data_IF_399302944334
#
_entry.id   IF_399302944334
#
_cell.length_a   1.000
_cell.length_b   1.000
_cell.length_c   1.000
_cell.angle_alpha   90.00
_cell.angle_beta   90.00
_cell.angle_gamma   90.00
#
_symmetry.space_group_name_H-M   'P 1'
#
loop_
_entity.id
_entity.type
_entity.pdbx_description
1 polymer ?
#
# COMPACT_ATOMS: atom_id res chain seq x y z
N UNK A 1 -28.02 -9.87 14.85
CA UNK A 1 -26.83 -9.74 15.38
C UNK A 1 -27.18 -9.24 16.74
N UNK A 2 -27.28 -7.62 17.24
CA UNK A 2 -27.52 -7.27 17.99
C UNK A 2 -29.30 -7.44 18.96
N UNK A 3 -29.72 -8.27 18.22
CA UNK A 3 -31.20 -8.66 18.94
C UNK A 3 -30.95 -9.94 20.05
N UNK A 4 -29.83 -10.60 20.21
CA UNK A 4 -29.49 -11.73 21.09
C UNK A 4 -28.72 -11.18 22.18
N UNK A 5 -29.46 -11.26 23.21
CA UNK A 5 -28.91 -10.82 24.45
C UNK A 5 -27.64 -11.87 25.20
N UNK A 6 -28.08 -13.07 24.82
CA UNK A 6 -26.52 -13.88 25.63
C UNK A 6 -24.99 -13.52 24.29
N UNK A 7 -25.06 -12.61 23.49
CA UNK A 7 -23.88 -12.51 22.70
C UNK A 7 -23.17 -10.87 23.40
N UNK A 8 -22.13 -11.83 23.53
CA UNK A 8 -21.31 -10.28 24.41
C UNK A 8 -20.19 -9.88 23.13
N UNK A 9 -20.85 -8.96 22.45
CA UNK A 9 -20.23 -8.05 21.46
C UNK A 9 -18.82 -7.15 21.92
N UNK A 10 -17.87 -7.27 20.74
CA UNK A 10 -16.50 -6.79 21.61
C UNK A 10 -16.13 -6.49 20.34
N UNK A 11 -14.92 -5.36 20.11
CA UNK A 11 -14.35 -4.50 19.00
C UNK A 11 -14.05 -5.28 17.73
N UNK A 12 -13.61 -6.56 18.28
CA UNK A 12 -13.15 -7.60 16.86
C UNK A 12 -14.67 -7.43 16.43
N UNK A 13 -15.81 -8.10 17.14
CA UNK A 13 -16.82 -8.45 16.34
C UNK A 13 -17.85 -7.20 15.80
N UNK A 14 -17.62 -5.83 15.85
CA UNK A 14 -17.61 -4.97 14.99
C UNK A 14 -16.62 -4.54 14.09
N UNK A 15 -15.41 -5.31 13.67
CA UNK A 15 -14.45 -4.75 13.00
C UNK A 15 -14.93 -6.20 11.67
N UNK A 16 -15.18 -7.87 12.55
CA UNK A 16 -15.79 -8.31 11.54
C UNK A 16 -17.12 -8.12 10.67
N UNK A 17 -18.03 -7.48 11.25
CA UNK A 17 -19.23 -6.92 10.62
C UNK A 17 -19.02 -5.70 9.58
N UNK A 18 -18.13 -5.10 9.75
CA UNK A 18 -17.44 -3.81 9.41
C UNK A 18 -16.75 -4.23 7.98
N UNK A 19 -15.60 -5.01 8.06
CA UNK A 19 -15.05 -5.55 6.89
C UNK A 19 -16.39 -6.25 6.08
N UNK A 20 -17.44 -7.14 6.16
CA UNK A 20 -18.01 -8.15 6.30
C UNK A 20 -19.29 -7.37 5.06
N UNK A 21 -19.58 -5.87 5.46
CA UNK A 21 -20.40 -4.79 4.61
C UNK A 21 -19.64 -4.32 3.78
N UNK A 22 -18.06 -3.86 4.03
CA UNK A 22 -17.18 -3.66 2.57
C UNK A 22 -17.32 -4.88 1.36
N UNK A 23 -17.25 -5.77 2.18
CA UNK A 23 -17.30 -6.72 0.59
C UNK A 23 -18.44 -7.19 -0.04
N UNK A 24 -19.46 -6.51 0.63
CA UNK A 24 -20.59 -6.81 -0.03
C UNK A 24 -21.53 -4.98 -0.87
N UNK A 25 -20.20 -4.12 -0.71
CA UNK A 25 -20.71 -3.05 -1.28
C UNK A 25 -21.21 -2.08 -0.50
N UNK A 26 -21.83 -2.55 0.94
CA UNK A 26 -22.18 -1.56 1.46
C UNK A 26 -21.30 -0.56 2.51
N UNK A 27 -21.12 0.36 2.30
CA UNK A 27 -19.98 1.63 2.99
C UNK A 27 -20.61 1.95 4.12
N UNK A 28 -22.00 2.77 3.81
CA UNK A 28 -22.84 3.36 5.39
C UNK A 28 -22.87 2.28 6.53
N UNK A 29 -23.25 0.88 6.27
CA UNK A 29 -23.17 0.40 7.28
C UNK A 29 -22.23 -0.11 7.88
N UNK A 30 -20.98 -0.22 6.62
CA UNK A 30 -19.64 -0.69 7.50
C UNK A 30 -19.32 0.42 8.51
N UNK A 31 -19.16 1.51 8.11
CA UNK A 31 -18.98 3.05 8.68
C UNK A 31 -19.67 2.85 9.93
N UNK A 32 -20.63 2.31 10.38
CA UNK A 32 -21.57 2.56 11.60
C UNK A 32 -21.02 1.07 12.84
N UNK A 33 -20.94 0.13 11.84
CA UNK A 33 -19.80 -0.53 12.77
C UNK A 33 -18.60 -0.29 13.01
N UNK A 34 -18.44 0.43 12.20
CA UNK A 34 -16.34 1.20 12.49
C UNK A 34 -16.61 2.10 13.65
N UNK A 35 -17.99 3.16 13.77
CA UNK A 35 -17.52 4.00 14.55
C UNK A 35 -18.49 3.34 15.99
N UNK A 36 -19.46 2.05 16.05
CA UNK A 36 -19.32 1.39 17.52
C UNK A 36 -17.69 0.49 17.79
N UNK A 37 -17.13 0.44 16.69
CA UNK A 37 -15.82 -0.48 17.14
C UNK A 37 -15.38 0.62 18.01
N UNK A 38 -15.09 1.47 17.85
CA UNK A 38 -14.37 3.10 18.08
C UNK A 38 -14.44 3.17 19.55
N UNK A 39 -16.02 3.31 20.25
CA UNK A 39 -16.53 3.25 21.12
C UNK A 39 -16.17 2.43 22.16
N UNK A 40 -15.19 1.40 22.11
CA UNK A 40 -14.69 0.36 22.76
C UNK A 40 -12.84 0.87 22.90
N UNK A 41 -12.51 1.29 21.61
CA UNK A 41 -11.20 1.70 21.57
C UNK A 41 -10.91 2.70 22.74
N UNK A 42 -11.78 3.93 22.43
CA UNK A 42 -11.66 5.07 23.11
C UNK A 42 -11.03 5.19 24.54
N UNK A 43 -11.71 3.89 24.84
CA UNK A 43 -11.39 3.49 26.92
C UNK A 43 -10.29 2.85 26.85
N UNK A 44 -9.96 1.74 26.21
CA UNK A 44 -9.49 0.65 26.19
C UNK A 44 -7.92 0.40 26.58
N UNK A 45 -7.82 -0.24 27.59
CA UNK A 45 -5.73 -0.08 27.93
C UNK A 45 -4.60 -0.13 26.88
N UNK A 46 -5.35 -0.76 26.40
CA UNK A 46 -4.25 -1.70 24.64
C UNK A 46 -5.75 -1.87 24.11
N UNK A 47 -4.95 -0.82 22.81
CA UNK A 47 -5.96 -1.15 21.52
C UNK A 47 -4.98 -1.25 20.10
N UNK A 48 -3.91 -1.15 19.89
CA UNK A 48 -2.96 -0.98 18.97
C UNK A 48 -3.35 -1.85 17.33
N UNK A 49 -4.19 -3.17 17.82
CA UNK A 49 -4.61 -3.88 17.03
C UNK A 49 -5.68 -3.32 16.24
N UNK A 50 -7.34 -2.52 17.20
CA UNK A 50 -8.24 -1.85 17.29
C UNK A 50 -8.07 -0.64 16.49
N UNK A 51 -6.97 0.44 16.98
CA UNK A 51 -6.62 1.33 16.05
C UNK A 51 -6.04 1.07 14.92
N UNK A 52 -5.36 -0.06 14.36
CA UNK A 52 -4.63 -0.05 13.34
C UNK A 52 -5.81 -0.29 12.22
N UNK A 53 -6.85 -1.27 12.74
CA UNK A 53 -8.01 -1.76 12.08
C UNK A 53 -9.08 -0.42 11.59
N UNK A 54 -9.18 0.57 12.77
CA UNK A 54 -10.32 1.87 12.92
C UNK A 54 -9.29 2.47 11.64
N UNK A 55 -7.93 3.08 11.00
CA UNK A 55 -7.51 3.52 10.57
C UNK A 55 -7.55 3.16 8.97
N UNK A 56 -7.50 1.45 8.94
CA UNK A 56 -7.94 0.86 7.78
C UNK A 56 -9.35 1.04 7.16
N UNK A 57 -10.51 0.79 7.82
CA UNK A 57 -11.76 0.78 8.08
C UNK A 57 -12.24 2.51 7.64
N UNK A 58 -11.95 3.08 8.27
CA UNK A 58 -12.14 4.50 8.08
C UNK A 58 -11.83 5.28 6.36
N UNK A 59 -10.51 4.41 5.81
CA UNK A 59 -9.91 4.60 4.50
C UNK A 59 -10.77 3.95 3.84
N UNK A 60 -10.99 3.15 3.48
CA UNK A 60 -12.47 2.31 3.57
C UNK A 60 -13.57 2.70 3.45
N UNK A 61 -14.48 3.09 3.96
CA UNK A 61 -15.11 4.02 3.96
C UNK A 61 -15.27 5.48 3.93
N UNK A 62 -14.00 5.84 2.83
CA UNK A 62 -13.85 7.05 2.48
C UNK A 62 -14.24 8.53 3.63
N UNK A 63 -13.75 8.24 4.56
CA UNK A 63 -13.52 9.26 6.17
C UNK A 63 -11.92 9.36 6.04
N UNK A 64 -11.71 10.55 5.15
CA UNK A 64 -10.52 11.12 5.45
C UNK A 64 -9.92 11.92 6.81
N UNK A 65 -10.85 12.64 7.25
CA UNK A 65 -11.30 13.54 8.34
C UNK A 65 -10.98 12.49 9.69
N UNK A 66 -11.52 11.47 9.88
CA UNK A 66 -12.07 10.39 10.50
C UNK A 66 -10.34 9.56 10.79
N UNK A 67 -9.59 9.53 9.74
CA UNK A 67 -8.73 8.87 9.61
C UNK A 67 -7.30 9.94 10.52
N UNK A 68 -7.62 10.77 10.00
CA UNK A 68 -6.67 11.62 10.86
C UNK A 68 -6.21 12.01 12.28
N UNK A 69 -7.86 12.28 12.52
CA UNK A 69 -8.43 11.90 13.75
C UNK A 69 -7.92 10.60 14.88
N UNK A 70 -8.31 9.53 13.94
CA UNK A 70 -7.98 8.41 15.01
C UNK A 70 -6.14 8.13 14.75
N UNK A 71 -5.56 8.67 13.75
CA UNK A 71 -3.99 8.36 14.48
C UNK A 71 -3.47 9.85 15.15
N UNK A 72 -4.10 10.95 15.41
CA UNK A 72 -4.20 11.58 16.41
C UNK A 72 -4.16 10.76 18.13
N UNK A 73 -5.46 10.31 18.39
CA UNK A 73 -5.64 9.45 19.55
C UNK A 73 -4.81 8.30 19.18
N UNK A 74 -4.32 7.51 18.66
CA UNK A 74 -3.39 6.50 18.08
C UNK A 74 -1.93 7.20 18.83
N UNK A 75 -1.59 8.59 18.36
CA UNK A 75 -0.04 9.43 18.67
C UNK A 75 -0.34 9.39 20.14
N UNK A 76 -1.13 9.80 21.05
CA UNK A 76 -1.64 10.01 22.15
C UNK A 76 -2.01 9.07 23.46
N UNK A 77 -1.93 7.65 22.89
CA UNK A 77 -2.50 6.63 23.81
C UNK A 77 -1.68 5.82 23.93
N UNK A 78 -1.05 5.49 22.34
CA UNK A 78 -0.03 4.12 22.44
C UNK A 78 1.39 4.35 21.66
N UNK A 79 2.45 3.27 22.03
CA UNK A 79 3.34 3.19 21.07
C UNK A 79 3.10 2.91 19.84
N UNK A 80 2.94 3.45 18.66
CA UNK A 80 2.96 3.37 17.16
C UNK A 80 4.17 2.14 16.81
N UNK A 81 3.78 1.01 16.37
CA UNK A 81 4.48 -0.24 15.72
C UNK A 81 4.76 0.03 14.67
N UNK A 82 5.36 -0.70 13.79
CA UNK A 82 5.28 -0.71 11.83
C UNK A 82 4.39 -1.08 11.66
N UNK A 83 3.30 -1.49 12.09
CA UNK A 83 1.85 -2.08 11.65
C UNK A 83 1.09 -0.78 11.77
N UNK A 84 0.92 -0.13 12.68
CA UNK A 84 0.04 1.40 12.76
C UNK A 84 0.29 2.05 11.80
N UNK A 85 2.00 2.10 11.64
CA UNK A 85 2.53 3.04 10.28
C UNK A 85 2.34 2.92 9.27
N UNK A 86 2.37 1.07 8.48
CA UNK A 86 1.74 0.46 7.78
C UNK A 86 0.32 1.17 7.07
N UNK A 87 -0.39 0.61 8.38
CA UNK A 87 -1.84 0.80 7.92
C UNK A 87 -1.93 2.89 8.05
N UNK A 88 -1.63 3.43 8.17
CA UNK A 88 -1.46 5.00 8.08
C UNK A 88 -1.48 5.51 6.57
N UNK A 89 -0.08 5.01 6.33
CA UNK A 89 0.42 5.05 5.20
C UNK A 89 -0.11 4.29 3.91
N UNK A 90 -0.72 3.25 4.09
CA UNK A 90 -1.24 2.20 3.03
C UNK A 90 -2.87 3.31 3.23
N UNK A 91 -3.47 3.64 4.36
CA UNK A 91 -5.00 4.49 3.80
C UNK A 91 -4.46 5.48 3.53
N UNK A 92 -3.63 6.35 3.47
CA UNK A 92 -3.20 7.86 3.09
C UNK A 92 -3.09 7.94 1.02
N UNK A 93 -2.38 6.98 0.83
CA UNK A 93 -2.13 6.56 -0.18
C UNK A 93 -3.22 5.66 -1.00
N UNK A 94 -3.86 5.32 -0.18
CA UNK A 94 -5.91 5.09 -0.50
C UNK A 94 -6.73 6.03 -0.95
N UNK A 95 -6.05 7.81 -0.02
CA UNK A 95 -6.97 8.66 -0.71
C UNK A 95 -6.21 9.88 -1.84
N UNK A 96 -4.98 8.88 -2.66
CA UNK A 96 -3.79 9.40 -3.38
C UNK A 96 -2.89 10.70 -2.67
N UNK A 97 -3.34 10.77 -1.28
CA UNK A 97 -2.01 11.89 0.00
C UNK A 97 -0.81 11.09 -0.44
N UNK A 98 -0.20 11.45 -1.44
CA UNK A 98 1.18 11.16 -1.61
C UNK A 98 2.16 11.88 -0.37
N UNK A 99 1.90 12.82 -0.26
CA UNK A 99 2.54 14.07 0.51
C UNK A 99 2.41 13.59 2.05
N UNK A 100 0.96 13.26 2.30
CA UNK A 100 0.71 12.85 3.26
C UNK A 100 1.46 11.54 4.38
N UNK A 101 1.70 10.37 3.19
CA UNK A 101 2.19 9.75 3.45
C UNK A 101 3.62 9.63 3.46
N UNK A 102 4.45 10.82 3.22
CA UNK A 102 5.42 11.05 2.61
C UNK A 102 6.36 11.59 4.00
N UNK A 103 5.01 12.21 4.78
CA UNK A 103 5.20 12.89 6.05
C UNK A 103 5.21 11.80 7.42
N UNK A 104 4.07 10.91 7.06
CA UNK A 104 3.86 9.41 7.60
C UNK A 104 5.18 8.60 8.00
N UNK A 105 5.48 8.36 6.30
CA UNK A 105 7.00 8.03 6.27
C UNK A 105 8.62 8.59 7.11
N UNK A 106 8.82 9.75 6.96
CA UNK A 106 9.67 10.70 7.88
C UNK A 106 9.66 10.56 9.07
N UNK A 107 8.48 10.38 9.55
CA UNK A 107 7.85 10.16 11.13
C UNK A 107 8.44 8.86 11.31
N UNK A 108 8.18 7.89 11.08
CA UNK A 108 8.78 6.04 10.86
C UNK A 108 10.24 6.14 10.90
N UNK A 109 11.33 6.86 9.70
CA UNK A 109 12.35 6.26 10.16
C UNK A 109 12.62 7.10 10.72
N UNK A 110 12.34 8.29 11.48
CA UNK A 110 12.93 8.65 12.76
C UNK A 110 12.82 8.07 13.86
N UNK A 111 11.64 7.38 13.70
CA UNK A 111 11.97 6.10 15.10
C UNK A 111 12.94 4.95 14.90
N UNK A 112 13.43 4.60 16.08
CA UNK A 112 14.07 3.83 16.24
C UNK A 112 13.32 2.19 16.36
N UNK A 113 12.43 2.19 15.05
CA UNK A 113 11.79 0.89 15.17
C UNK A 113 12.81 0.06 14.19
N UNK A 114 12.72 -1.64 14.23
CA UNK A 114 13.45 -2.47 13.49
C UNK A 114 12.62 -2.31 12.25
N UNK A 115 13.72 -2.09 11.49
CA UNK A 115 13.55 -1.86 10.10
C UNK A 115 12.39 -2.94 8.96
N UNK A 116 11.72 -2.61 8.93
CA UNK A 116 10.44 -3.39 8.44
C UNK A 116 10.28 -2.63 6.84
N UNK A 117 10.74 -3.65 6.21
CA UNK A 117 11.31 -3.04 4.70
C UNK A 117 9.68 -2.69 4.30
N UNK A 118 8.20 -3.38 4.32
CA UNK A 118 6.80 -3.41 3.99
C UNK A 118 6.44 -1.98 4.34
N UNK A 119 7.06 -0.61 5.09
CA UNK A 119 6.63 0.39 5.11
C UNK A 119 7.40 1.42 3.56
N UNK A 120 8.85 0.85 3.28
CA UNK A 120 9.51 2.10 2.13
C UNK A 120 8.54 1.55 1.16
N UNK A 121 8.29 0.04 0.84
CA UNK A 121 7.57 -0.31 -0.11
C UNK A 121 6.54 0.01 -1.02
N UNK A 122 5.56 0.48 -0.08
CA UNK A 122 4.30 0.98 0.05
C UNK A 122 4.45 1.98 -0.97
N UNK A 123 5.42 3.29 -0.52
CA UNK A 123 5.42 4.18 -1.10
C UNK A 123 6.24 4.25 -2.62
N UNK A 124 7.58 3.18 -2.93
CA UNK A 124 7.76 2.44 -3.96
C UNK A 124 6.82 2.23 -4.72
N UNK A 125 5.61 1.52 -4.52
CA UNK A 125 4.43 1.02 -5.25
C UNK A 125 3.85 1.93 -5.66
N UNK A 126 3.39 3.10 -4.55
CA UNK A 126 3.20 4.47 -5.02
C UNK A 126 3.43 5.73 -5.99
N UNK A 127 4.67 5.31 -5.73
CA UNK A 127 5.68 6.64 -6.59
C UNK A 127 5.75 5.72 -8.01
N UNK A 128 5.55 4.55 -8.10
CA UNK A 128 5.79 3.89 -9.60
C UNK A 128 4.46 3.84 -10.09
N UNK A 129 3.28 3.41 -9.66
CA UNK A 129 1.77 3.58 -10.37
C UNK A 129 1.95 5.30 -10.48
N UNK A 130 2.44 6.20 -10.21
CA UNK A 130 2.09 7.89 -10.27
C UNK A 130 3.60 8.43 -11.28
N UNK A 131 4.39 7.28 -11.83
CA UNK A 131 5.45 7.83 -12.39
C UNK A 131 6.56 8.95 -11.74
N UNK A 132 6.52 8.94 -10.29
CA UNK A 132 7.80 9.31 -9.95
C UNK A 132 8.94 9.07 -9.54
N UNK A 133 9.18 8.10 -10.66
CA UNK A 133 10.21 7.30 -10.96
C UNK A 133 11.91 7.53 -10.19
N UNK A 134 12.18 8.81 -10.22
CA UNK A 134 13.29 9.28 -9.47
C UNK A 134 12.88 9.27 -7.94
N UNK A 135 11.76 9.34 -7.06
CA UNK A 135 11.85 9.31 -5.73
C UNK A 135 11.49 7.12 -5.75
N UNK A 136 11.05 7.24 -6.80
CA UNK A 136 11.31 5.22 -6.08
C UNK A 136 12.44 4.70 -6.06
N UNK A 137 13.29 5.33 -7.12
CA UNK A 137 14.46 4.96 -6.66
C UNK A 137 15.38 5.21 -5.95
N UNK A 138 15.36 6.55 -5.66
CA UNK A 138 16.09 6.74 -4.81
C UNK A 138 15.78 5.84 -3.45
N UNK A 139 14.49 6.08 -3.24
CA UNK A 139 13.61 4.61 -1.86
C UNK A 139 14.12 3.70 -2.22
N UNK A 140 14.30 2.98 -3.35
CA UNK A 140 14.71 1.38 -3.74
C UNK A 140 15.96 1.29 -2.84
N UNK A 141 17.15 2.52 -3.61
CA UNK A 141 18.23 2.53 -3.53
C UNK A 141 18.68 2.72 -1.96
N UNK A 142 17.76 3.37 -1.31
CA UNK A 142 17.74 3.26 0.23
C UNK A 142 17.55 1.85 1.32
N UNK A 143 16.69 1.25 0.18
CA UNK A 143 16.26 -0.33 1.39
C UNK A 143 17.15 -0.91 0.78
N UNK A 144 18.00 -1.36 -0.43
CA UNK A 144 19.00 -2.44 -0.90
C UNK A 144 20.31 -1.99 -0.13
N UNK A 145 20.87 -0.95 0.49
CA UNK A 145 21.71 -0.38 1.21
C UNK A 145 21.46 -1.02 2.74
N UNK A 146 20.13 -0.53 3.33
CA UNK A 146 19.91 -1.08 4.22
C UNK A 146 19.90 -3.02 4.75
N UNK A 147 19.88 -3.49 3.41
CA UNK A 147 20.05 -5.00 3.32
C UNK A 147 18.86 -5.69 3.01
N UNK A 148 18.03 -4.45 2.75
CA UNK A 148 16.70 -5.27 2.13
C UNK A 148 16.09 -5.51 1.10
N UNK A 149 15.26 -6.44 0.81
CA UNK A 149 15.02 -6.84 -1.06
C UNK A 149 13.68 -6.38 -1.20
N UNK A 150 13.45 -4.93 -1.88
CA UNK A 150 12.39 -4.16 -2.50
C UNK A 150 11.27 -5.69 -2.65
N UNK A 151 10.36 -5.19 -2.98
CA UNK A 151 9.40 -6.34 -4.04
C UNK A 151 10.34 -6.26 -5.55
N UNK A 152 9.82 -7.35 -6.28
CA UNK A 152 10.19 -7.62 -7.35
C UNK A 152 9.48 -6.09 -8.62
N UNK A 153 8.68 -6.19 -8.34
CA UNK A 153 7.80 -5.09 -9.03
C UNK A 153 8.40 -4.10 -8.85
N UNK A 154 8.65 -3.57 -7.60
CA UNK A 154 9.12 -2.19 -7.18
C UNK A 154 10.83 -2.07 -7.50
N UNK A 155 11.43 -2.56 -7.72
CA UNK A 155 13.20 -3.18 -7.69
C UNK A 155 13.43 -2.71 -9.38
N UNK A 156 12.05 -3.89 -9.84
CA UNK A 156 12.43 -3.29 -11.92
C UNK A 156 11.84 -2.24 -12.38
N UNK A 157 10.66 -1.53 -11.49
CA UNK A 157 10.45 -0.69 -12.11
C UNK A 157 11.36 0.55 -11.77
N UNK A 158 11.76 0.42 -10.52
CA UNK A 158 12.69 1.38 -10.14
C UNK A 158 13.91 1.27 -10.86
N UNK A 159 14.51 0.30 -11.02
CA UNK A 159 15.68 0.39 -11.48
C UNK A 159 15.71 0.24 -13.46
N UNK A 160 14.64 0.33 -13.91
CA UNK A 160 14.59 -0.33 -15.13
C UNK A 160 14.51 1.17 -15.69
N UNK A 161 13.69 2.20 -15.27
CA UNK A 161 13.20 3.52 -16.30
C UNK A 161 14.45 4.12 -15.90
N UNK A 162 15.77 4.24 -15.34
CA UNK A 162 16.92 5.11 -14.96
C UNK A 162 18.25 5.10 -15.38
N UNK A 163 18.51 3.13 -15.87
CA UNK A 163 19.71 3.26 -16.28
C UNK A 163 19.71 3.96 -17.79
N UNK A 164 18.58 4.20 -18.34
CA UNK A 164 18.59 4.44 -20.04
C UNK A 164 17.70 5.11 -20.64
N UNK A 165 16.43 5.44 -19.82
CA UNK A 165 15.06 5.61 -20.37
C UNK A 165 14.20 4.70 -21.16
N UNK A 166 15.58 3.29 -21.43
CA UNK A 166 14.70 1.84 -21.81
C UNK A 166 13.86 0.98 -21.08
N UNK A 167 12.55 1.62 -20.74
CA UNK A 167 11.56 0.70 -19.51
C UNK A 167 11.22 -0.74 -20.18
N UNK A 168 11.80 -0.95 -21.58
CA UNK A 168 11.39 -2.02 -22.07
C UNK A 168 12.52 -3.19 -22.02
N UNK A 169 13.85 -2.87 -21.73
CA UNK A 169 15.07 -3.75 -21.55
C UNK A 169 14.80 -4.01 -20.17
N UNK A 170 14.45 -2.96 -19.69
CA UNK A 170 14.39 -3.72 -18.12
C UNK A 170 13.58 -4.28 -17.18
N UNK A 171 12.03 -4.20 -18.25
CA UNK A 171 11.07 -5.02 -17.68
C UNK A 171 11.66 -6.58 -18.47
N UNK A 172 11.69 -6.70 -19.65
CA UNK A 172 12.79 -8.10 -20.03
C UNK A 172 13.85 -8.52 -19.15
N UNK A 173 14.40 -7.90 -18.53
CA UNK A 173 15.32 -8.07 -17.62
C UNK A 173 14.74 -8.68 -16.19
N UNK A 174 13.35 -8.06 -15.53
CA UNK A 174 12.78 -8.40 -14.46
C UNK A 174 11.86 -9.85 -15.09
N UNK A 175 11.82 -9.67 -16.33
CA UNK A 175 10.73 -11.01 -16.85
C UNK A 175 11.74 -12.46 -16.86
N UNK A 176 12.56 -11.99 -17.25
CA UNK A 176 13.87 -13.44 -17.23
C UNK A 176 14.42 -13.71 -16.03
N UNK A 177 13.75 -12.86 -15.12
CA UNK A 177 14.41 -13.55 -13.65
C UNK A 177 13.17 -13.59 -12.46
N UNK A 178 11.97 -13.76 -13.02
CA UNK A 178 10.39 -13.71 -12.07
C UNK A 178 10.22 -15.48 -12.59
N UNK A 179 9.97 -16.10 -12.04
CA UNK A 179 8.66 -17.28 -11.88
C UNK A 179 7.86 -17.45 -13.42
N UNK A 180 7.50 -18.56 -14.11
CA UNK A 180 6.84 -18.44 -15.02
C UNK A 180 5.19 -18.05 -14.85
N UNK A 181 4.56 -17.74 -13.52
CA UNK A 181 3.30 -17.76 -13.48
C UNK A 181 3.60 -15.84 -12.69
N UNK A 182 4.19 -15.07 -13.18
CA UNK A 182 4.28 -13.82 -12.71
C UNK A 182 3.63 -13.16 -14.57
N UNK A 183 3.21 -12.28 -13.91
CA UNK A 183 2.77 -11.54 -15.55
C UNK A 183 2.14 -9.79 -14.79
N UNK A 184 3.15 -8.92 -15.82
CA UNK A 184 2.67 -7.48 -15.39
C UNK A 184 1.39 -7.24 -15.51
N UNK A 185 0.95 -5.86 -14.98
CA UNK A 185 -0.62 -5.44 -15.34
C UNK A 185 -0.61 -5.15 -16.56
N UNK A 186 -1.81 -4.84 -17.30
CA UNK A 186 -2.15 -4.77 -18.31
C UNK A 186 -1.74 -3.41 -18.92
N UNK A 187 -1.96 -2.24 -17.81
CA UNK A 187 -1.48 -1.26 -18.21
C UNK A 187 0.04 -0.69 -18.19
N UNK A 188 0.86 -1.99 -17.41
CA UNK A 188 2.18 -1.91 -17.55
C UNK A 188 2.54 -2.22 -18.77
N UNK A 189 1.68 -3.31 -19.25
CA UNK A 189 2.25 -3.87 -20.69
C UNK A 189 1.85 -2.60 -21.75
N UNK A 190 0.71 -2.04 -21.53
CA UNK A 190 0.20 -1.24 -22.73
C UNK A 190 1.37 -0.18 -22.62
N UNK A 191 1.85 0.69 -21.82
CA UNK A 191 3.02 1.53 -21.53
C UNK A 191 4.45 0.95 -22.03
N UNK A 192 4.55 0.09 -22.24
CA UNK A 192 5.50 -0.48 -22.61
C UNK A 192 5.60 -0.87 -24.28
N UNK A 193 4.69 -1.28 -24.66
CA UNK A 193 4.40 -1.22 -26.31
C UNK A 193 4.66 0.15 -26.71
N UNK A 194 3.66 0.94 -26.15
CA UNK A 194 3.44 2.37 -26.63
C UNK A 194 4.54 2.70 -26.78
N UNK A 195 6.02 2.68 -25.72
CA UNK A 195 7.46 3.45 -25.41
C UNK A 195 7.91 2.57 -26.43
N UNK A 196 8.04 1.42 -26.73
CA UNK A 196 8.80 1.08 -28.04
C UNK A 196 8.57 0.98 -29.37
N UNK A 197 7.42 1.06 -29.73
CA UNK A 197 6.99 1.84 -31.13
C UNK A 197 6.99 3.25 -31.13
N UNK A 198 6.96 4.35 -29.89
CA UNK A 198 7.08 5.35 -30.31
C UNK A 198 8.73 5.49 -30.49
N UNK A 199 9.48 4.65 -30.30
CA UNK A 199 10.81 4.93 -30.71
C UNK A 199 11.27 4.00 -31.51
N UNK A 200 10.60 3.34 -32.60
CA UNK A 200 10.98 2.80 -33.98
C UNK A 200 11.37 1.39 -33.16
N UNK A 201 10.95 1.08 -32.15
CA UNK A 201 11.67 -0.23 -31.65
C UNK A 201 10.95 -1.23 -31.97
N UNK A 202 10.51 -1.84 -32.93
CA UNK A 202 9.00 -2.68 -33.39
C UNK A 202 9.45 -3.97 -33.08
N UNK A 203 10.70 -4.16 -33.14
CA UNK A 203 11.36 -5.70 -32.96
C UNK A 203 11.05 -6.03 -31.25
N UNK A 204 11.85 -4.93 -30.64
CA UNK A 204 11.51 -5.14 -29.16
C UNK A 204 10.22 -5.13 -29.01
N UNK A 205 9.00 -4.32 -29.15
CA UNK A 205 7.28 -4.49 -29.10
C UNK A 205 7.34 -6.17 -29.38
N UNK A 206 7.45 -6.53 -30.51
CA UNK A 206 6.86 -7.86 -30.41
C UNK A 206 7.55 -9.37 -29.91
N UNK A 207 9.25 -8.84 -29.65
CA UNK A 207 9.88 -9.63 -28.49
C UNK A 207 8.97 -9.92 -27.41
N UNK A 208 8.59 -8.60 -26.70
CA UNK A 208 7.39 -8.72 -25.69
C UNK A 208 6.50 -8.63 -25.04
N UNK A 209 5.82 -8.52 -26.83
CA UNK A 209 3.83 -8.78 -26.96
C UNK A 209 4.65 -10.73 -26.59
N UNK A 210 5.46 -11.59 -27.10
CA UNK A 210 5.28 -13.25 -27.69
C UNK A 210 5.88 -13.35 -26.47
N UNK A 211 6.16 -13.00 -25.32
CA UNK A 211 7.41 -12.92 -24.54
C UNK A 211 5.82 -13.37 -23.12
N UNK A 212 4.66 -13.09 -23.67
CA UNK A 212 3.19 -13.09 -22.74
C UNK A 212 2.80 -14.15 -23.22
N UNK A 213 2.43 -14.52 -24.43
CA UNK A 213 1.29 -15.25 -25.35
C UNK A 213 1.38 -16.97 -24.90
N UNK A 214 2.39 -17.43 -23.95
CA UNK A 214 2.86 -18.82 -23.55
C UNK A 214 1.86 -19.18 -22.31
#
# INVERSE_FOLDING_TARGET
MESDPQLVLDWNSYAIAANGYLKVGLPDEALAMAKKLEVFVVNAKRSNIALDLLLKLYAETRKKDELHRIWELYRGKEKIYNKGYISMISSLLAFDDIEGAEKIFQEWESRKLSYDFRVPNLLIDAYCKKDLLAKAKALVNKVVTKGGKPSVDSYYLASGYLEDNHIPKALMKAIAVCPPHWKPSKETLASCVECLEGKGDVVGADKFINSFEG
#
